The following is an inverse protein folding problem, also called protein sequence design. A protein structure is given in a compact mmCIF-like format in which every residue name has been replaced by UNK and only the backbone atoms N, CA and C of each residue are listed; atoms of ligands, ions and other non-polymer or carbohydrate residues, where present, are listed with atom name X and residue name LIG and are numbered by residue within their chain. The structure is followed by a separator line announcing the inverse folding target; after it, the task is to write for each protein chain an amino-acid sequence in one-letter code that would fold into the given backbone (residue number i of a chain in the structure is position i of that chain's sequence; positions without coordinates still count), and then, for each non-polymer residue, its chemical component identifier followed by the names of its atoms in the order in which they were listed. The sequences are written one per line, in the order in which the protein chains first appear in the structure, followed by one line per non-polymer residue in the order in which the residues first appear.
data_IF_217395975462
#
_entry.id   IF_217395975462
#
_cell.length_a   1.000
_cell.length_b   1.000
_cell.length_c   1.000
_cell.angle_alpha   90.00
_cell.angle_beta   90.00
_cell.angle_gamma   90.00
#
_symmetry.space_group_name_H-M   'P 1'
#
loop_
_entity.id
_entity.type
_entity.pdbx_description
1 polymer ?
#
# COMPACT_ATOMS: atom_id res chain seq x y z
N UNK A 1 20.35 -11.76 -1.85
CA UNK A 1 18.29 -11.72 -2.61
C UNK A 1 18.51 -13.57 -3.18
N UNK A 2 17.15 -13.79 -3.08
CA UNK A 2 16.67 -15.28 -3.07
C UNK A 2 15.62 -14.61 -4.63
N UNK A 3 15.51 -15.49 -5.61
CA UNK A 3 14.62 -14.87 -6.76
C UNK A 3 13.50 -16.11 -6.26
N UNK A 4 13.26 -15.11 -5.45
CA UNK A 4 11.34 -15.67 -4.52
C UNK A 4 10.37 -14.34 -4.82
N UNK A 5 9.62 -14.97 -5.50
CA UNK A 5 8.47 -14.14 -5.56
C UNK A 5 7.09 -14.30 -4.24
N UNK A 6 6.92 -13.56 -3.69
CA UNK A 6 5.64 -13.79 -2.45
C UNK A 6 4.06 -13.30 -3.40
N UNK A 7 4.02 -14.30 -3.79
CA UNK A 7 2.20 -14.10 -4.43
C UNK A 7 0.85 -13.93 -3.63
N UNK A 8 1.33 -13.68 -2.58
CA UNK A 8 -0.11 -13.26 -1.65
C UNK A 8 -0.46 -11.78 -1.79
N UNK A 9 -0.09 -11.04 -2.80
CA UNK A 9 0.01 -9.49 -2.75
C UNK A 9 -1.99 -9.46 -3.53
N UNK A 10 -2.50 -8.92 -2.63
CA UNK A 10 -3.78 -8.39 -3.24
C UNK A 10 -3.99 -7.21 -3.50
N UNK A 11 -4.78 -6.80 -4.92
CA UNK A 11 -4.99 -6.26 -5.63
C UNK A 11 -6.17 -5.62 -5.74
N UNK A 12 -6.17 -4.06 -5.08
CA UNK A 12 -7.64 -3.63 -5.22
C UNK A 12 -7.64 -1.84 -6.37
N UNK A 13 -8.49 -1.96 -6.74
CA UNK A 13 -8.75 -0.27 -7.72
C UNK A 13 -9.76 -0.06 -7.39
N UNK A 14 -9.37 1.13 -6.30
CA UNK A 14 -10.65 1.72 -5.53
C UNK A 14 -11.27 2.53 -6.47
N UNK A 15 -12.61 2.31 -6.94
CA UNK A 15 -13.76 2.72 -7.49
C UNK A 15 -14.28 3.68 -6.06
N UNK A 16 -15.27 4.91 -6.89
CA UNK A 16 -16.34 5.12 -5.57
C UNK A 16 -17.00 4.56 -5.22
N UNK A 17 -17.50 3.55 -5.29
CA UNK A 17 -17.47 2.55 -4.63
C UNK A 17 -17.33 1.06 -4.16
N UNK A 18 -16.79 1.30 -3.00
CA UNK A 18 -15.76 0.81 -2.30
C UNK A 18 -16.57 -0.06 -0.94
N UNK A 19 -17.47 0.81 -0.73
CA UNK A 19 -18.61 0.04 0.20
C UNK A 19 -18.72 -1.32 0.46
N UNK A 20 -18.91 -2.15 -0.72
CA UNK A 20 -19.33 -3.63 -0.16
C UNK A 20 -18.40 -4.62 -0.07
N UNK A 21 -16.83 -4.35 -0.43
CA UNK A 21 -15.44 -4.80 -0.09
C UNK A 21 -15.28 -5.34 1.54
N UNK A 22 -15.52 -6.60 1.36
CA UNK A 22 -15.21 -7.19 2.55
C UNK A 22 -13.74 -7.46 2.65
N UNK A 23 -12.97 -6.24 3.29
CA UNK A 23 -11.47 -6.20 3.38
C UNK A 23 -10.75 -7.12 4.36
N UNK A 24 -11.59 -7.51 5.25
CA UNK A 24 -10.97 -8.44 6.48
C UNK A 24 -11.28 -9.34 5.93
N UNK A 25 -12.14 -10.47 5.03
CA UNK A 25 -11.87 -11.76 4.25
C UNK A 25 -10.87 -11.65 2.93
N UNK A 26 -11.07 -10.21 2.37
CA UNK A 26 -9.85 -10.50 0.91
C UNK A 26 -8.56 -10.61 1.96
N UNK A 27 -8.35 -9.98 3.02
CA UNK A 27 -7.17 -9.70 3.37
C UNK A 27 -6.71 -10.93 4.33
N UNK A 28 -7.28 -11.74 4.65
CA UNK A 28 -7.14 -12.86 5.58
C UNK A 28 -6.04 -13.28 5.58
N UNK A 29 -5.48 -14.06 4.30
CA UNK A 29 -4.46 -14.45 3.80
C UNK A 29 -3.51 -13.28 3.19
N UNK A 30 -3.84 -12.43 3.22
CA UNK A 30 -2.44 -11.74 2.27
C UNK A 30 -1.08 -10.92 3.04
N UNK A 31 -0.36 -10.95 2.75
CA UNK A 31 1.31 -10.63 2.85
C UNK A 31 1.51 -8.68 2.52
N UNK A 32 0.91 -8.98 1.08
CA UNK A 32 0.68 -7.27 1.30
C UNK A 32 -0.52 -6.86 0.34
N UNK A 33 -0.56 -5.74 0.18
CA UNK A 33 -2.14 -4.98 -0.68
C UNK A 33 -1.42 -3.62 -1.32
N UNK A 34 -1.82 -3.87 -2.45
CA UNK A 34 -1.76 -2.54 -3.21
C UNK A 34 -3.23 -2.03 -3.65
N UNK A 35 -3.47 -0.67 -3.42
CA UNK A 35 -4.61 -0.05 -3.33
C UNK A 35 -4.22 1.11 -4.74
N UNK A 36 -4.95 1.13 -5.75
CA UNK A 36 -4.64 1.89 -6.72
C UNK A 36 -5.44 2.76 -6.28
N UNK A 37 -5.55 4.28 -6.60
CA UNK A 37 -6.38 5.30 -6.30
C UNK A 37 -6.79 6.29 -7.61
N UNK A 38 -8.08 6.53 -7.83
CA UNK A 38 -7.81 6.98 -9.28
C UNK A 38 -7.51 9.07 -9.03
N UNK A 39 -7.92 9.65 -10.32
CA UNK A 39 -7.08 11.01 -9.74
C UNK A 39 -8.50 11.58 -8.96
N UNK A 40 -8.22 12.50 -8.13
CA UNK A 40 -8.72 13.27 -7.64
C UNK A 40 -9.55 12.38 -6.45
N UNK A 41 -9.66 11.51 -6.20
CA UNK A 41 -10.01 11.04 -4.83
C UNK A 41 -9.37 11.08 -4.12
N UNK A 42 -9.61 11.81 -2.53
CA UNK A 42 -8.68 11.45 -1.12
C UNK A 42 -8.58 10.11 -0.82
N UNK A 43 -7.65 9.67 0.05
CA UNK A 43 -7.31 8.61 0.74
C UNK A 43 -8.05 7.81 1.72
N UNK A 44 -9.05 7.09 1.75
CA UNK A 44 -10.00 6.58 2.78
C UNK A 44 -10.06 6.71 3.67
N UNK A 45 -10.39 7.43 4.65
CA UNK A 45 -9.88 6.82 6.02
C UNK A 45 -10.38 5.98 6.87
N UNK A 46 -11.80 5.57 6.68
CA UNK A 46 -11.87 4.48 7.02
C UNK A 46 -11.48 2.97 6.42
N UNK A 47 -10.71 2.76 5.25
CA UNK A 47 -9.91 2.10 5.11
C UNK A 47 -8.64 1.88 5.73
N UNK A 48 -8.08 3.33 5.84
CA UNK A 48 -7.00 3.19 6.32
C UNK A 48 -7.14 2.70 8.18
N UNK A 49 -8.48 3.63 8.97
CA UNK A 49 -8.61 2.90 10.14
C UNK A 49 -8.58 1.26 9.91
N UNK A 50 -9.46 0.73 9.26
CA UNK A 50 -9.17 -1.26 8.97
C UNK A 50 -7.74 -1.67 9.13
N UNK A 51 -7.21 -0.65 8.11
CA UNK A 51 -5.89 -1.51 8.23
C UNK A 51 -5.18 -0.96 9.29
N UNK A 52 -5.26 -0.06 9.97
CA UNK A 52 -4.61 0.04 11.57
C UNK A 52 -5.02 -0.98 12.32
N UNK A 53 -6.09 -1.43 12.04
CA UNK A 53 -6.68 -2.11 13.50
C UNK A 53 -6.80 -3.79 13.07
N UNK A 54 -5.70 -3.92 11.73
CA UNK A 54 -6.01 -5.09 11.63
C UNK A 54 -4.66 -6.03 12.64
N UNK A 55 -4.73 -7.19 12.58
CA UNK A 55 -3.08 -8.08 13.41
C UNK A 55 -3.31 -9.42 12.89
N UNK A 56 -2.26 -9.71 12.50
CA UNK A 56 -1.21 -9.51 11.98
C UNK A 56 -0.89 -7.81 11.51
N UNK A 57 0.26 -6.89 11.62
CA UNK A 57 -0.01 -5.66 10.48
C UNK A 57 0.54 -6.51 9.27
N UNK A 58 -0.14 -5.61 8.33
CA UNK A 58 0.85 -5.77 6.51
C UNK A 58 1.24 -4.21 5.94
N UNK A 59 1.94 -4.85 5.10
CA UNK A 59 2.71 -3.96 4.61
C UNK A 59 1.56 -3.60 2.99
N UNK A 60 1.45 -2.45 2.89
CA UNK A 60 0.32 -1.86 2.17
C UNK A 60 1.17 -0.62 1.31
N UNK A 61 0.49 -0.62 -0.22
CA UNK A 61 0.45 0.69 -0.87
C UNK A 61 -0.53 1.47 -0.99
N UNK A 62 -0.45 2.22 -1.16
CA UNK A 62 -1.19 3.36 -1.87
C UNK A 62 -0.74 3.86 -3.02
N UNK A 63 -1.26 3.81 -4.69
CA UNK A 63 -0.65 4.35 -5.78
C UNK A 63 -1.63 5.16 -6.42
N UNK A 64 -1.18 6.28 -6.70
CA UNK A 64 -2.42 6.84 -7.95
C UNK A 64 -2.25 8.33 -7.58
N UNK A 65 -2.98 9.31 -7.81
CA UNK A 65 -3.14 10.41 -7.78
C UNK A 65 -4.10 11.22 -7.06
N UNK A 66 -3.74 10.97 -5.54
CA UNK A 66 -4.40 11.20 -4.68
C UNK A 66 -4.98 12.53 -4.60
N UNK A 67 -5.86 13.86 -4.61
CA UNK A 67 -5.93 15.10 -4.03
C UNK A 67 -4.81 15.85 -3.29
N UNK A 68 -4.08 15.78 -3.45
CA UNK A 68 -2.94 16.48 -2.46
C UNK A 68 -3.36 17.51 -2.15
N UNK A 69 -4.05 18.16 -0.88
CA UNK A 69 -4.15 19.05 -0.36
C UNK A 69 -2.53 19.67 0.33
N UNK A 70 -2.49 20.93 0.78
CA UNK A 70 -0.85 21.30 0.37
C UNK A 70 0.01 20.67 1.06
N UNK A 71 1.25 21.13 0.70
CA UNK A 71 3.13 20.66 0.91
C UNK A 71 3.11 20.44 2.19
N UNK A 72 2.64 21.24 3.06
CA UNK A 72 3.18 20.88 4.44
C UNK A 72 2.86 19.67 5.08
N UNK A 73 1.45 19.54 5.10
CA UNK A 73 0.46 18.53 5.36
C UNK A 73 0.89 17.00 5.22
N UNK A 74 1.57 17.25 3.87
CA UNK A 74 1.96 15.85 3.94
C UNK A 74 3.03 14.79 4.20
N UNK A 75 3.92 15.70 4.36
CA UNK A 75 5.11 14.85 5.19
C UNK A 75 4.62 14.42 6.38
N UNK A 76 4.04 14.90 7.07
CA UNK A 76 3.38 14.70 8.70
C UNK A 76 2.54 13.35 8.04
N UNK A 77 1.96 13.69 7.46
CA UNK A 77 0.53 12.01 7.23
C UNK A 77 1.53 11.18 6.72
N UNK A 78 2.65 11.38 5.46
CA UNK A 78 3.54 10.28 4.88
C UNK A 78 3.76 9.61 6.30
N UNK A 79 5.18 10.64 7.09
CA UNK A 79 5.24 9.84 8.55
C UNK A 79 4.32 8.59 9.42
N UNK A 80 3.27 9.17 9.83
CA UNK A 80 1.89 8.79 10.43
C UNK A 80 1.90 7.31 9.70
N UNK A 81 1.75 7.15 8.41
CA UNK A 81 0.86 6.43 7.46
C UNK A 81 1.82 4.95 7.35
N UNK A 82 3.39 5.59 7.20
CA UNK A 82 4.45 4.09 7.62
C UNK A 82 4.51 3.83 8.86
N UNK A 83 4.41 4.33 10.02
CA UNK A 83 4.14 4.12 11.38
C UNK A 83 3.55 2.41 11.20
N UNK A 84 2.54 2.68 10.48
CA UNK A 84 1.25 1.99 9.97
C UNK A 84 1.14 1.24 8.93
N UNK A 85 2.26 0.42 8.52
CA UNK A 85 2.95 -0.17 7.55
C UNK A 85 2.68 0.41 6.32
N UNK A 86 2.20 1.74 5.68
CA UNK A 86 1.23 1.73 4.70
C UNK A 86 2.17 3.10 4.14
N UNK A 87 2.71 2.64 2.59
CA UNK A 87 3.73 3.09 2.15
C UNK A 87 2.83 4.30 0.80
N UNK A 88 2.91 5.70 0.24
CA UNK A 88 2.50 6.32 -0.86
C UNK A 88 3.31 6.29 -1.55
N UNK A 89 3.02 5.27 -2.80
CA UNK A 89 3.60 5.59 -3.95
C UNK A 89 3.10 6.92 -5.15
N UNK A 90 3.88 7.56 -6.05
CA UNK A 90 3.11 8.36 -7.23
C UNK A 90 2.71 7.19 -8.27
N UNK A 91 1.45 8.17 -9.36
CA UNK A 91 1.00 7.08 -9.99
C UNK A 91 2.38 6.77 -11.09
N UNK A 92 2.18 5.26 -11.13
CA UNK A 92 3.20 5.12 -12.06
C UNK A 92 2.57 3.11 -12.77
N UNK A 93 3.51 2.77 -13.28
CA UNK A 93 3.27 1.76 -13.89
C UNK A 93 2.63 0.67 -12.39
N UNK A 94 1.15 0.46 -12.66
CA UNK A 94 0.59 -0.70 -10.94
C UNK A 94 1.64 -1.63 -11.41
N UNK A 95 1.63 -2.26 -12.08
CA UNK A 95 1.84 -3.87 -12.79
C UNK A 95 3.75 -4.23 -13.05
N UNK A 96 4.12 -2.94 -12.55
CA UNK A 96 6.07 -3.09 -12.08
C UNK A 96 6.02 -2.45 -10.68
N UNK A 97 5.22 -2.03 -9.51
CA UNK A 97 4.92 -1.60 -8.58
C UNK A 97 4.58 -3.11 -8.13
N UNK A 98 3.70 -3.53 -8.76
CA UNK A 98 3.12 -5.03 -8.03
C UNK A 98 4.27 -6.01 -8.09
N UNK A 99 4.71 -6.13 -9.35
CA UNK A 99 5.81 -7.00 -9.65
C UNK A 99 6.95 -6.69 -8.71
N UNK A 100 7.75 -5.86 -8.34
CA UNK A 100 8.62 -5.23 -7.56
C UNK A 100 7.79 -5.38 -5.78
N UNK A 101 7.26 -5.49 -5.75
CA UNK A 101 6.45 -5.04 -4.39
C UNK A 101 6.39 -6.97 -3.91
N UNK A 102 6.01 -7.38 -5.01
CA UNK A 102 5.99 -9.19 -4.64
C UNK A 102 7.26 -9.76 -4.44
N UNK A 103 8.41 -9.37 -5.68
CA UNK A 103 9.85 -9.77 -4.91
C UNK A 103 10.05 -8.66 -3.57
N UNK A 104 10.09 -7.74 -3.30
CA UNK A 104 10.70 -6.97 -1.89
C UNK A 104 10.03 -8.13 -0.79
N UNK A 105 8.54 -8.15 -0.73
CA UNK A 105 8.22 -9.14 0.30
C UNK A 105 8.58 -10.71 0.17
N UNK A 106 8.91 -11.27 -0.54
CA UNK A 106 10.05 -12.26 -1.33
C UNK A 106 10.99 -12.62 -0.47
N UNK A 107 11.57 -11.31 -0.14
CA UNK A 107 13.07 -11.15 0.11
C UNK A 107 12.88 -11.12 2.00
N UNK A 108 11.78 -10.10 2.20
CA UNK A 108 11.47 -9.92 3.85
C UNK A 108 10.76 -9.15 3.91
N UNK A 109 10.49 -9.62 5.15
CA UNK A 109 9.13 -8.97 5.92
C UNK A 109 9.17 -7.57 7.04
N UNK A 110 10.52 -7.51 6.86
CA UNK A 110 10.82 -5.87 8.03
C UNK A 110 10.09 -4.91 6.97
N UNK A 111 9.53 -4.51 7.66
CA UNK A 111 8.79 -2.84 6.97
C UNK A 111 10.27 -1.96 6.45
N UNK A 112 10.69 -2.01 7.31
CA UNK A 112 11.82 -0.69 7.49
C UNK A 112 12.77 -1.02 5.92
N UNK A 113 12.70 -2.22 5.76
CA UNK A 113 13.42 -2.84 4.29
C UNK A 113 12.84 -2.76 3.19
N UNK A 114 12.09 -3.27 3.67
CA UNK A 114 10.63 -2.78 2.61
C UNK A 114 10.31 -1.63 1.90
N UNK A 115 10.18 -0.66 2.66
CA UNK A 115 10.57 0.72 2.69
C UNK A 115 11.88 1.26 1.92
N UNK A 116 12.77 0.84 2.30
CA UNK A 116 14.40 1.21 1.99
C UNK A 116 14.39 0.74 0.43
N UNK A 117 13.92 -0.73 0.21
CA UNK A 117 14.20 -1.50 -1.27
C UNK A 117 13.13 -0.56 -2.58
N UNK A 118 11.62 -0.04 -1.98
CA UNK A 118 10.97 0.04 -2.75
C UNK A 118 11.64 1.23 -3.01
N UNK A 119 11.90 2.42 -2.58
CA UNK A 119 11.84 3.81 -2.61
C UNK A 119 13.47 3.75 -2.81
N UNK A 120 14.48 2.73 -2.94
CA UNK A 120 15.82 3.34 -3.74
C UNK A 120 16.10 2.58 -5.17
N UNK A 121 14.78 3.09 -6.14
CA UNK A 121 14.42 3.25 -7.51
C UNK A 121 13.34 3.96 -8.45
N UNK A 122 13.62 5.36 -7.36
CA UNK A 122 12.77 6.42 -8.65
C UNK A 122 13.84 7.88 -8.46
#
# INVERSE_FOLDING_TARGET
LRDSLETRVKFFNLGPFYGDLDLATELANARGAIFSLPPGVDYPAELIKHLRARRPRLPVIFTGSALILPLAGNQKLKTELEQDWILLQPAGSTEELAVKFMWVLGQTQDFGEIKKMLGETL
#
